data_IF_408993554315
#
_entry.id   IF_408993554315
#
_cell.length_a   1.000
_cell.length_b   1.000
_cell.length_c   1.000
_cell.angle_alpha   90.00
_cell.angle_beta   90.00
_cell.angle_gamma   90.00
#
_symmetry.space_group_name_H-M   'P 1'
#
loop_
_entity.id
_entity.type
_entity.pdbx_description
1 polymer ?
#
# COMPACT_ATOMS: atom_id res chain seq x y z
N UNK A 1 1.55 -9.51 -12.87
CA UNK A 1 2.21 -10.31 -11.70
C UNK A 1 3.27 -10.34 -12.45
N UNK A 2 4.48 -10.31 -11.80
CA UNK A 2 5.60 -10.68 -12.41
C UNK A 2 6.37 -11.58 -11.23
N UNK A 3 7.32 -13.14 -11.41
CA UNK A 3 8.36 -13.04 -10.47
C UNK A 3 9.38 -13.47 -10.66
N UNK A 4 10.08 -14.40 -10.27
CA UNK A 4 11.43 -14.46 -9.95
C UNK A 4 12.11 -12.91 -9.47
N UNK A 5 11.67 -12.34 -8.33
CA UNK A 5 12.09 -10.53 -7.83
C UNK A 5 11.97 -9.75 -8.79
N UNK A 6 11.86 -8.59 -7.89
CA UNK A 6 12.20 -7.29 -8.49
C UNK A 6 13.67 -6.99 -8.71
N UNK A 7 14.45 -7.01 -9.54
CA UNK A 7 16.22 -6.89 -9.14
C UNK A 7 16.43 -5.91 -10.24
N UNK A 8 15.56 -5.48 -10.64
CA UNK A 8 16.09 -3.54 -11.78
C UNK A 8 16.13 -2.83 -10.96
N UNK A 9 17.03 -1.50 -10.94
CA UNK A 9 17.13 -0.37 -10.38
C UNK A 9 15.73 0.44 -10.43
N UNK A 10 15.02 0.21 -11.38
CA UNK A 10 13.34 1.03 -11.22
C UNK A 10 12.94 0.54 -12.39
N UNK A 11 11.50 1.06 -12.37
CA UNK A 11 10.34 0.41 -13.24
C UNK A 11 10.80 0.31 -14.77
N UNK A 12 11.50 1.55 -14.84
CA UNK A 12 11.71 2.20 -16.45
C UNK A 12 12.78 0.52 -16.99
N UNK A 13 13.74 0.51 -16.12
CA UNK A 13 14.53 -0.32 -17.14
C UNK A 13 13.86 -1.76 -16.64
N UNK A 14 13.08 -2.07 -15.91
CA UNK A 14 11.96 -3.47 -15.51
C UNK A 14 11.16 -3.47 -17.27
N UNK A 15 10.65 -2.34 -17.50
CA UNK A 15 9.35 -2.32 -18.56
C UNK A 15 10.80 -2.16 -19.75
N UNK A 16 11.64 -2.05 -20.04
CA UNK A 16 12.73 -2.30 -21.02
C UNK A 16 13.49 -3.44 -21.04
N UNK A 17 13.75 -4.75 -19.98
CA UNK A 17 13.92 -5.80 -19.99
C UNK A 17 13.06 -7.02 -20.02
N UNK A 18 12.01 -6.56 -19.64
CA UNK A 18 10.41 -7.84 -19.44
C UNK A 18 9.32 -6.63 -20.07
N UNK A 19 9.28 -6.39 -20.87
CA UNK A 19 7.93 -5.66 -21.60
C UNK A 19 6.32 -6.41 -21.34
N UNK A 20 6.29 -7.91 -21.74
CA UNK A 20 5.70 -8.17 -21.70
C UNK A 20 5.03 -8.51 -20.08
N UNK A 21 5.93 -8.71 -18.98
CA UNK A 21 5.51 -8.49 -18.06
C UNK A 21 4.65 -7.23 -17.38
N UNK A 22 4.31 -6.51 -18.32
CA UNK A 22 3.40 -5.22 -18.07
C UNK A 22 2.70 -4.68 -18.55
N UNK A 23 1.64 -4.91 -18.24
CA UNK A 23 0.22 -3.71 -18.93
C UNK A 23 -0.22 -2.95 -18.82
N UNK A 24 0.50 -2.05 -20.22
CA UNK A 24 0.31 -0.39 -20.16
C UNK A 24 -0.84 0.29 -21.13
N UNK A 25 -1.90 -0.98 -21.60
CA UNK A 25 -3.10 -0.30 -22.23
C UNK A 25 -4.06 -0.28 -21.66
N UNK A 26 -4.39 -1.54 -20.84
CA UNK A 26 -5.80 -1.59 -19.85
C UNK A 26 -5.59 -2.28 -18.82
N UNK A 27 -4.89 -1.74 -18.13
CA UNK A 27 -4.57 -1.94 -16.55
C UNK A 27 -5.87 -1.91 -16.13
N UNK A 28 -6.16 -2.87 -14.69
CA UNK A 28 -7.09 -2.80 -14.44
C UNK A 28 -7.12 -1.96 -13.40
N UNK A 29 -8.10 -0.75 -13.32
CA UNK A 29 -8.38 0.11 -12.31
C UNK A 29 -9.29 -0.48 -10.57
N UNK A 30 -8.28 -0.37 -9.69
CA UNK A 30 -8.63 -1.17 -8.97
C UNK A 30 -7.91 -0.45 -7.26
N UNK A 31 -8.45 -0.28 -6.40
CA UNK A 31 -8.32 -0.47 -4.55
C UNK A 31 -7.03 -1.19 -4.18
N UNK A 32 -6.46 -2.41 -4.49
CA UNK A 32 -5.84 -3.10 -4.41
C UNK A 32 -5.42 -4.56 -5.55
N UNK A 33 -4.12 -5.33 -5.01
CA UNK A 33 -3.98 -6.43 -5.57
C UNK A 33 -3.38 -6.88 -4.85
N UNK A 34 -3.27 -8.48 -5.06
CA UNK A 34 -3.60 -10.04 -4.70
C UNK A 34 -2.48 -9.97 -4.84
N UNK A 35 -1.09 -10.36 -3.75
CA UNK A 35 0.42 -10.49 -4.34
C UNK A 35 0.37 -12.33 -4.43
N UNK A 36 0.96 -12.97 -5.88
CA UNK A 36 0.97 -14.41 -5.73
C UNK A 36 1.46 -14.93 -4.53
N UNK A 37 1.02 -16.36 -4.52
CA UNK A 37 1.94 -17.28 -3.41
C UNK A 37 3.47 -17.55 -3.55
N UNK A 38 4.21 -17.58 -3.00
CA UNK A 38 5.72 -17.91 -2.88
C UNK A 38 6.67 -17.08 -3.01
N UNK A 39 7.76 -17.41 -3.26
CA UNK A 39 9.34 -16.22 -3.05
C UNK A 39 9.04 -15.27 -4.33
N UNK A 40 9.46 -14.37 -4.23
CA UNK A 40 9.93 -13.21 -5.40
C UNK A 40 8.97 -12.84 -6.40
N UNK A 41 7.38 -13.18 -5.86
CA UNK A 41 6.38 -12.43 -6.47
C UNK A 41 6.46 -10.88 -6.73
N UNK A 42 6.31 -10.27 -7.76
CA UNK A 42 6.12 -8.66 -7.96
C UNK A 42 5.20 -8.05 -8.42
N UNK A 43 4.69 -7.26 -7.69
CA UNK A 43 2.99 -6.16 -8.57
C UNK A 43 3.59 -4.68 -8.40
N UNK A 44 3.23 -4.35 -9.77
CA UNK A 44 3.67 -2.89 -9.91
C UNK A 44 2.28 -2.10 -10.07
N UNK A 45 2.16 -1.14 -9.26
CA UNK A 45 0.97 -0.18 -9.25
C UNK A 45 1.34 1.23 -9.88
N UNK A 46 0.40 1.73 -10.62
CA UNK A 46 0.51 3.05 -11.28
C UNK A 46 -0.57 3.64 -10.43
N UNK A 47 -0.42 4.93 -9.76
CA UNK A 47 -1.53 5.79 -9.24
C UNK A 47 -1.00 7.11 -9.89
N UNK A 48 -2.20 8.36 -9.58
CA UNK A 48 -2.10 9.65 -9.75
C UNK A 48 -2.30 10.14 -8.75
N UNK A 49 -1.37 11.18 -8.26
CA UNK A 49 -1.91 11.93 -7.10
C UNK A 49 -3.15 13.17 -7.65
N UNK A 50 -4.38 12.85 -7.47
CA UNK A 50 -5.28 13.85 -7.53
C UNK A 50 -5.69 14.96 -7.07
N UNK A 51 -5.38 14.75 -5.34
CA UNK A 51 -5.38 16.14 -4.43
C UNK A 51 -4.68 15.23 -3.13
N UNK A 52 -4.21 16.31 -2.22
CA UNK A 52 -3.45 16.57 -0.74
C UNK A 52 -4.32 15.26 -0.14
N UNK A 53 -3.76 13.90 -0.24
CA UNK A 53 -4.16 13.19 0.89
C UNK A 53 -2.62 11.98 1.52
N UNK A 54 -3.83 11.92 2.63
CA UNK A 54 -2.77 10.93 3.56
C UNK A 54 -3.25 9.10 3.11
N UNK A 55 -3.28 8.56 2.42
CA UNK A 55 -3.41 7.09 2.28
C UNK A 55 -2.80 6.25 3.38
N UNK A 56 -3.23 4.76 2.86
CA UNK A 56 -2.20 3.66 3.49
C UNK A 56 -2.50 2.75 2.69
N UNK A 57 -1.06 2.27 2.10
CA UNK A 57 -0.85 1.26 1.39
C UNK A 57 -0.66 0.10 2.07
N UNK A 58 -1.63 -1.07 2.74
CA UNK A 58 -1.58 -2.33 3.19
C UNK A 58 -2.15 -3.42 3.46
N UNK A 59 -1.35 -4.72 3.91
CA UNK A 59 -2.14 -5.78 4.04
C UNK A 59 -3.20 -5.88 4.20
N UNK A 60 -4.17 -6.42 3.15
CA UNK A 60 -5.53 -6.35 4.02
C UNK A 60 -6.27 -7.56 4.48
N UNK A 61 -5.03 -8.20 4.88
CA UNK A 61 -5.17 -9.33 6.17
C UNK A 61 -4.71 -8.91 7.65
N UNK A 62 -5.91 -8.68 8.36
CA UNK A 62 -6.26 -7.97 9.82
C UNK A 62 -4.87 -8.12 10.59
N UNK A 63 -4.57 -9.71 10.77
CA UNK A 63 -2.98 -10.10 11.52
C UNK A 63 -2.09 -9.38 10.89
N UNK A 64 -1.68 -9.20 9.35
CA UNK A 64 -0.92 -8.49 8.90
C UNK A 64 -0.55 -6.83 9.23
N UNK A 65 -2.14 -6.66 9.06
CA UNK A 65 -2.10 -4.85 9.34
C UNK A 65 -1.99 -4.89 11.10
N UNK A 66 -1.88 -5.38 11.73
CA UNK A 66 -2.05 -5.19 12.93
C UNK A 66 -0.19 -5.70 13.20
N UNK A 67 -0.18 -6.50 12.45
CA UNK A 67 1.24 -6.98 12.79
C UNK A 67 2.55 -6.00 12.14
N UNK A 68 1.94 -4.58 11.50
CA UNK A 68 2.72 -3.31 10.53
C UNK A 68 3.12 -3.77 9.50
N UNK A 69 2.47 -4.68 8.53
CA UNK A 69 2.68 -4.70 6.96
C UNK A 69 1.79 -3.54 6.64
N UNK A 70 2.32 -2.33 6.19
CA UNK A 70 1.50 -0.80 6.17
C UNK A 70 2.97 -0.08 5.94
N UNK A 71 2.53 0.93 4.82
CA UNK A 71 3.06 2.29 4.93
C UNK A 71 2.24 3.17 4.60
N UNK A 72 2.47 4.81 5.20
CA UNK A 72 2.13 5.52 5.17
C UNK A 72 2.12 6.24 4.06
N UNK A 73 1.50 7.36 2.82
CA UNK A 73 1.61 7.81 1.79
C UNK A 73 1.09 9.34 1.98
N UNK A 74 2.37 9.95 1.89
CA UNK A 74 1.57 11.90 2.05
C UNK A 74 2.00 12.38 0.99
N UNK A 75 1.13 12.64 0.43
CA UNK A 75 1.00 13.22 -1.12
C UNK A 75 0.36 14.56 -1.03
N UNK A 76 1.21 15.69 -1.38
CA UNK A 76 0.99 17.04 -1.81
C UNK A 76 0.88 18.04 -0.08
N UNK A 77 1.40 17.19 0.86
CA UNK A 77 1.37 17.75 2.53
C UNK A 77 1.17 18.81 2.77
N UNK A 78 2.24 19.80 1.80
CA UNK A 78 2.51 20.95 1.92
C UNK A 78 1.17 21.86 1.40
N UNK A 79 -0.14 21.37 0.91
CA UNK A 79 -1.71 22.02 -0.15
C UNK A 79 -2.54 21.28 0.72
N UNK A 80 -2.64 20.34 2.21
CA UNK A 80 -3.64 20.09 3.05
C UNK A 80 -3.45 21.01 3.88
N UNK A 81 -5.07 21.31 4.29
CA UNK A 81 -5.76 22.09 5.61
C UNK A 81 -4.98 21.59 6.88
N UNK A 82 -5.32 22.49 7.65
CA UNK A 82 -4.91 22.72 8.96
C UNK A 82 -6.23 21.19 9.43
N UNK A 83 -5.45 20.26 10.36
CA UNK A 83 -6.77 19.76 10.91
C UNK A 83 -7.36 20.31 11.88
N UNK A 84 -9.27 20.28 11.85
CA UNK A 84 -10.19 20.86 12.32
C UNK A 84 -9.62 20.78 14.06
N UNK A 85 -9.77 21.85 14.92
CA UNK A 85 -9.29 22.05 16.58
C UNK A 85 -10.07 21.08 17.26
N UNK A 86 -11.09 20.64 16.61
CA UNK A 86 -11.91 19.49 17.55
C UNK A 86 -11.29 18.40 17.14
N UNK A 87 -10.51 17.82 16.50
CA UNK A 87 -9.29 16.78 16.00
C UNK A 87 -8.21 16.06 16.30
N UNK A 88 -7.59 17.58 16.43
CA UNK A 88 -6.54 17.66 17.50
C UNK A 88 -7.02 17.28 19.00
N UNK A 89 -7.86 17.57 19.32
CA UNK A 89 -7.89 17.42 20.76
C UNK A 89 -8.29 16.45 21.41
N UNK A 90 -8.77 15.02 20.10
CA UNK A 90 -9.03 14.20 20.24
C UNK A 90 -7.74 12.64 20.49
N UNK A 91 -8.62 11.79 21.39
CA UNK A 91 -7.41 10.40 21.45
C UNK A 91 -7.10 10.37 20.13
N UNK A 92 -5.62 9.98 19.90
CA UNK A 92 -5.38 9.63 18.71
C UNK A 92 -5.55 7.94 18.17
N UNK A 93 -5.67 7.43 19.11
CA UNK A 93 -6.58 5.79 19.31
C UNK A 93 -6.89 5.26 20.77
N UNK A 94 -7.81 5.28 20.88
CA UNK A 94 -8.87 4.61 22.00
C UNK A 94 -8.94 2.79 21.64
N UNK A 95 -7.71 2.40 21.71
CA UNK A 95 -7.61 0.86 21.89
C UNK A 95 -7.87 0.01 22.60
N UNK A 96 -8.76 -0.07 23.30
CA UNK A 96 -8.68 -0.98 24.25
C UNK A 96 -8.63 -3.00 24.02
N UNK A 97 -6.80 -3.31 24.14
CA UNK A 97 -6.99 -4.85 23.13
C UNK A 97 -7.83 -6.20 23.37
N UNK A 98 -8.36 -6.47 22.75
CA UNK A 98 -9.10 -7.46 23.33
C UNK A 98 -7.74 -8.81 23.94
N UNK A 99 -8.64 -8.56 25.72
CA UNK A 99 -7.68 -9.53 26.52
C UNK A 99 -7.65 -10.79 26.00
N UNK A 100 -8.01 -11.35 24.73
CA UNK A 100 -7.58 -12.54 24.00
C UNK A 100 -7.30 -12.39 22.57
N UNK A 101 -6.03 -11.63 21.91
CA UNK A 101 -4.96 -11.89 20.93
C UNK A 101 -4.28 -13.40 21.26
N UNK A 102 -4.95 -15.01 20.83
CA UNK A 102 -4.56 -15.79 21.03
C UNK A 102 -4.70 -16.59 19.44
N UNK A 103 -3.43 -17.06 19.39
CA UNK A 103 -3.47 -17.93 17.49
C UNK A 103 -4.98 -18.24 17.36
N UNK A 104 -5.20 -17.48 15.75
CA UNK A 104 -5.95 -17.86 15.56
C UNK A 104 -6.14 -18.97 14.65
N UNK A 105 -5.87 -20.09 14.50
CA UNK A 105 -6.19 -21.07 13.72
C UNK A 105 -6.26 -21.02 12.35
#
# INVERSE_FOLDING_TARGET
>A
MGKGGFHWPNVEAAIRDEPESFNLIDAPLRDGARLAEGEGSWTVIRYEVAFPAMSMLHCHRIHHFAGGQQIILIEGGEAMLDAPEHIKNMTHADFVPPVRYGPLD
#
